data_IF_801998387454
#
_entry.id   IF_801998387454
#
_cell.length_a   1.000
_cell.length_b   1.000
_cell.length_c   1.000
_cell.angle_alpha   90.00
_cell.angle_beta   90.00
_cell.angle_gamma   90.00
#
_symmetry.space_group_name_H-M   'P 1'
#
loop_
_entity.id
_entity.type
_entity.pdbx_description
1 polymer ?
#
# COMPACT_ATOMS: atom_id res chain seq x y z
N UNK A 1 -14.85 -3.63 -22.55
CA UNK A 1 -14.10 -2.63 -21.37
C UNK A 1 -13.03 -2.17 -22.60
N UNK A 2 -12.77 -0.45 -22.58
CA UNK A 2 -11.28 -0.43 -23.23
C UNK A 2 -10.19 -0.79 -22.23
N UNK A 3 -9.45 -1.85 -22.11
CA UNK A 3 -7.73 -1.74 -20.94
C UNK A 3 -7.09 -1.17 -21.68
N UNK A 4 -6.61 -0.08 -20.53
CA UNK A 4 -5.23 0.73 -20.15
C UNK A 4 -4.16 0.33 -19.25
N UNK A 5 -3.05 0.29 -19.64
CA UNK A 5 -1.84 0.38 -18.06
C UNK A 5 -2.26 1.61 -17.58
N UNK A 6 -2.33 1.29 -16.38
CA UNK A 6 -2.55 2.44 -15.53
C UNK A 6 -0.86 3.43 -15.45
N UNK A 7 -0.95 4.56 -15.79
CA UNK A 7 -0.26 5.66 -16.28
C UNK A 7 1.05 5.47 -15.48
N UNK A 8 0.60 5.54 -13.97
CA UNK A 8 1.24 5.93 -12.65
C UNK A 8 0.91 4.89 -11.74
N UNK A 9 1.53 3.98 -11.26
CA UNK A 9 1.36 2.99 -10.50
C UNK A 9 1.15 3.26 -9.22
N UNK A 10 0.61 3.96 -8.40
CA UNK A 10 0.43 4.74 -6.88
C UNK A 10 0.25 3.39 -5.99
N UNK A 11 0.34 2.02 -6.48
CA UNK A 11 0.34 1.01 -5.47
C UNK A 11 2.21 0.74 -5.11
N UNK A 12 2.86 0.98 -6.36
CA UNK A 12 4.17 0.70 -6.66
C UNK A 12 5.09 1.63 -5.36
N UNK A 13 4.55 3.23 -5.96
CA UNK A 13 5.43 3.80 -4.95
C UNK A 13 4.46 3.48 -3.39
N UNK A 14 3.27 3.97 -2.89
CA UNK A 14 2.77 3.68 -1.77
C UNK A 14 3.37 2.24 -1.05
N UNK A 15 3.52 1.17 -1.61
CA UNK A 15 4.08 -0.04 -1.50
C UNK A 15 5.39 0.16 -1.08
N UNK A 16 6.31 0.90 -1.52
CA UNK A 16 7.81 1.57 -1.40
C UNK A 16 7.79 2.49 -0.48
N UNK A 17 7.00 3.35 -0.06
CA UNK A 17 7.05 3.79 1.22
C UNK A 17 6.80 2.75 2.61
N UNK A 18 5.56 2.13 2.34
CA UNK A 18 5.33 0.92 3.23
C UNK A 18 6.50 -0.21 3.31
N UNK A 19 7.03 -0.61 2.78
CA UNK A 19 8.41 -1.09 2.99
C UNK A 19 9.66 -0.37 3.63
N UNK A 20 9.39 0.84 3.04
CA UNK A 20 10.65 1.40 4.11
C UNK A 20 10.47 1.83 5.30
N UNK A 21 9.19 2.36 5.90
CA UNK A 21 8.99 3.04 6.80
C UNK A 21 8.90 1.27 7.63
N UNK A 22 8.16 0.21 7.21
CA UNK A 22 8.47 -1.11 8.06
C UNK A 22 9.72 -1.17 8.10
N UNK A 23 10.72 -1.18 7.17
CA UNK A 23 11.91 -1.99 8.11
C UNK A 23 13.06 -0.94 8.59
N UNK A 24 12.66 0.71 8.79
CA UNK A 24 13.17 1.45 9.73
C UNK A 24 12.39 0.53 10.74
N UNK A 25 11.57 0.46 11.33
CA UNK A 25 10.56 0.40 12.40
C UNK A 25 11.28 -1.32 12.83
N UNK A 26 11.70 -2.09 11.87
CA UNK A 26 12.05 -3.36 12.07
C UNK A 26 13.56 -3.12 13.18
N UNK A 27 14.21 -2.51 12.04
CA UNK A 27 15.95 -2.14 12.22
C UNK A 27 15.56 -1.92 13.93
N UNK A 28 14.93 -0.73 14.16
CA UNK A 28 14.98 -0.09 15.78
C UNK A 28 14.45 -0.79 16.62
N UNK A 29 13.65 -1.76 16.23
CA UNK A 29 12.75 -2.36 17.16
C UNK A 29 13.95 -3.76 17.39
N UNK A 30 14.95 -4.06 16.53
CA UNK A 30 15.89 -5.01 16.61
C UNK A 30 17.12 -4.65 17.13
N UNK A 31 17.53 -3.44 17.14
CA UNK A 31 18.21 -2.64 17.60
C UNK A 31 18.05 -2.69 19.46
N UNK A 32 16.89 -2.14 19.81
CA UNK A 32 16.40 -2.32 20.77
C UNK A 32 16.07 -3.41 21.68
N UNK A 33 15.74 -4.13 20.97
CA UNK A 33 15.53 -5.86 21.52
C UNK A 33 17.13 -6.23 22.03
N UNK A 34 17.99 -5.75 21.12
CA UNK A 34 19.60 -6.21 21.82
C UNK A 34 19.93 -5.40 22.67
N UNK A 35 19.66 -4.35 22.63
CA UNK A 35 20.62 -3.73 23.77
C UNK A 35 19.72 -3.60 25.00
N UNK A 36 18.54 -4.24 24.90
CA UNK A 36 17.92 -4.28 26.30
C UNK A 36 17.56 -5.85 26.89
N UNK A 37 17.79 -6.69 25.79
CA UNK A 37 17.83 -8.33 25.79
C UNK A 37 15.91 -8.55 25.98
N UNK A 38 14.97 -7.47 25.25
CA UNK A 38 13.95 -8.08 25.69
C UNK A 38 13.15 -8.32 23.90
N UNK A 39 12.70 -9.35 23.75
CA UNK A 39 12.11 -9.89 22.76
C UNK A 39 10.19 -9.35 22.62
N UNK A 40 10.04 -8.68 23.59
CA UNK A 40 9.13 -7.94 23.44
C UNK A 40 8.96 -6.56 22.29
N UNK A 41 10.55 -5.79 22.15
CA UNK A 41 10.45 -4.60 21.32
C UNK A 41 10.65 -5.11 20.02
N UNK A 42 10.90 -6.28 19.83
CA UNK A 42 10.77 -6.97 18.37
C UNK A 42 9.24 -7.14 18.04
N UNK A 43 8.81 -8.27 19.17
CA UNK A 43 7.35 -8.27 18.61
C UNK A 43 6.28 -7.03 18.21
N UNK A 44 6.74 -6.11 19.30
CA UNK A 44 6.01 -4.37 19.64
C UNK A 44 6.11 -4.22 17.88
N UNK A 45 7.92 -3.96 17.35
CA UNK A 45 7.98 -3.72 15.87
C UNK A 45 7.12 -4.13 15.06
N UNK A 46 7.19 -5.41 15.00
CA UNK A 46 6.78 -6.58 14.14
C UNK A 46 4.57 -5.86 13.83
N UNK A 47 4.05 -6.21 14.85
CA UNK A 47 3.01 -5.44 15.28
C UNK A 47 2.42 -4.21 14.82
N UNK A 48 3.54 -2.91 14.50
CA UNK A 48 3.53 -1.93 14.38
C UNK A 48 3.50 -1.41 13.34
N UNK A 49 4.49 -2.38 12.51
CA UNK A 49 4.57 -2.29 10.96
C UNK A 49 3.49 -3.23 10.09
N UNK A 50 2.95 -3.99 10.76
CA UNK A 50 1.71 -4.47 10.35
C UNK A 50 0.22 -3.66 10.39
N UNK A 51 -0.10 -2.96 11.60
CA UNK A 51 -0.81 -1.74 11.35
C UNK A 51 -0.47 -0.82 10.86
N UNK A 52 0.70 -0.36 10.69
CA UNK A 52 1.07 0.72 9.50
C UNK A 52 0.12 0.30 7.98
N UNK A 53 1.16 -0.67 7.41
CA UNK A 53 0.47 -1.60 6.19
C UNK A 53 -0.86 -1.75 5.95
N UNK A 54 -1.63 -2.38 6.69
CA UNK A 54 -3.00 -2.01 7.08
C UNK A 54 -3.57 -0.95 6.66
N UNK A 55 -3.05 0.38 7.30
CA UNK A 55 -3.34 2.01 7.27
C UNK A 55 -3.15 2.20 5.97
N UNK A 56 -2.01 2.25 5.73
CA UNK A 56 -1.78 2.92 4.54
C UNK A 56 -2.03 2.51 3.15
N UNK A 57 -2.10 1.09 3.00
CA UNK A 57 -2.78 0.18 2.04
C UNK A 57 -4.31 0.66 1.62
N UNK A 58 -5.13 0.48 3.15
CA UNK A 58 -6.26 1.08 2.77
C UNK A 58 -6.54 2.79 2.51
N UNK A 59 -5.53 3.75 3.27
CA UNK A 59 -5.93 4.51 2.57
C UNK A 59 -5.34 4.59 0.96
N UNK A 60 -4.83 4.10 0.50
CA UNK A 60 -4.40 4.37 -1.30
C UNK A 60 -5.45 3.85 -1.99
N UNK A 61 -5.63 2.35 -1.70
CA UNK A 61 -6.92 1.96 -1.79
C UNK A 61 -8.42 2.93 -2.11
N UNK A 62 -8.54 3.68 -0.88
CA UNK A 62 -9.62 4.62 -0.90
C UNK A 62 -9.14 6.10 -2.13
N UNK A 63 -7.79 6.48 -1.60
CA UNK A 63 -7.00 7.46 -2.94
C UNK A 63 -7.50 7.58 -4.41
N UNK A 64 -7.31 5.94 -4.77
CA UNK A 64 -7.58 5.55 -6.17
C UNK A 64 -8.38 6.32 -6.64
N UNK A 65 -7.91 7.50 -7.61
CA UNK A 65 -8.96 8.17 -8.20
C UNK A 65 -8.59 8.06 -10.05
N UNK A 66 -9.94 7.65 -11.01
CA UNK A 66 -9.14 7.68 -12.19
C UNK A 66 -8.71 9.15 -12.80
N UNK A 67 -7.82 8.95 -13.42
CA UNK A 67 -6.68 10.08 -14.12
C UNK A 67 -7.50 11.07 -15.04
N UNK A 68 -8.67 10.14 -15.47
CA UNK A 68 -9.61 11.32 -16.89
C UNK A 68 -10.52 11.74 -16.19
N UNK A 69 -11.20 11.13 -14.84
CA UNK A 69 -12.48 12.07 -14.58
C UNK A 69 -12.02 12.10 -12.79
N UNK A 70 -11.32 12.21 -12.22
CA UNK A 70 -10.51 12.30 -10.63
C UNK A 70 -12.01 12.09 -9.94
N UNK A 71 -12.78 10.78 -9.97
CA UNK A 71 -13.56 10.01 -9.43
C UNK A 71 -13.22 8.92 -8.87
N UNK A 72 -13.51 8.23 -7.43
CA UNK A 72 -13.00 7.21 -7.12
C UNK A 72 -12.97 5.37 -7.98
N UNK A 73 -12.47 4.53 -8.18
CA UNK A 73 -11.87 3.73 -8.61
C UNK A 73 -12.48 2.88 -8.06
N UNK A 74 -12.94 1.23 -8.12
CA UNK A 74 -12.85 0.43 -7.70
C UNK A 74 -12.13 -0.58 -7.91
N UNK A 75 -11.21 -1.33 -6.76
CA UNK A 75 -10.69 -2.55 -7.64
C UNK A 75 -11.16 -4.00 -7.41
N UNK A 76 -11.35 -4.35 -8.96
CA UNK A 76 -12.23 -5.66 -8.90
C UNK A 76 -11.19 -6.76 -9.35
N UNK A 77 -11.76 -7.60 -8.33
CA UNK A 77 -10.77 -8.87 -8.40
C UNK A 77 -10.76 -9.64 -9.81
N UNK A 78 -9.43 -9.51 -10.43
CA UNK A 78 -9.34 -10.56 -11.97
C UNK A 78 -9.12 -9.09 -12.64
N UNK A 79 -9.57 -8.45 -12.45
CA UNK A 79 -10.14 -7.15 -13.67
C UNK A 79 -9.50 -5.69 -13.91
N UNK A 80 -8.44 -5.58 -12.37
CA UNK A 80 -7.71 -4.80 -12.17
C UNK A 80 -8.81 -3.18 -11.50
N UNK A 81 -8.31 -2.37 -11.81
CA UNK A 81 -8.67 -0.98 -11.25
C UNK A 81 -10.29 -0.54 -12.37
N UNK A 82 -11.15 -0.48 -12.11
CA UNK A 82 -12.26 -0.30 -12.98
C UNK A 82 -12.86 1.15 -12.61
N UNK A 83 -12.78 2.19 -13.79
CA UNK A 83 -13.61 3.06 -13.27
C UNK A 83 -14.92 3.05 -13.95
N UNK A 84 -16.29 2.96 -13.61
CA UNK A 84 -17.78 2.79 -14.24
C UNK A 84 -17.71 4.23 -14.59
N UNK A 85 -17.19 5.13 -14.97
CA UNK A 85 -18.04 6.45 -15.28
C UNK A 85 -16.83 6.72 -16.30
N UNK A 86 -15.75 6.30 -16.85
CA UNK A 86 -15.22 5.94 -18.18
C UNK A 86 -15.13 4.59 -18.72
N UNK A 87 -15.56 3.83 -18.32
CA UNK A 87 -15.83 2.56 -18.91
C UNK A 87 -14.23 1.78 -19.14
N UNK A 88 -13.40 2.20 -18.35
CA UNK A 88 -11.99 1.90 -18.74
C UNK A 88 -11.52 0.88 -17.33
N UNK A 89 -10.51 -0.16 -17.76
CA UNK A 89 -10.48 -1.07 -16.55
C UNK A 89 -8.81 -0.46 -17.21
N UNK A 90 -8.47 -0.19 -16.20
CA UNK A 90 -7.21 -0.57 -15.70
C UNK A 90 -6.18 -1.31 -15.14
N UNK A 91 -5.12 -1.82 -16.29
CA UNK A 91 -4.52 -3.01 -15.45
C UNK A 91 -3.32 -2.28 -14.78
N UNK A 92 -2.84 -3.09 -13.84
CA UNK A 92 -1.90 -2.45 -12.76
C UNK A 92 -0.34 -3.78 -13.01
N UNK A 93 0.08 -3.16 -13.78
CA UNK A 93 1.42 -3.69 -14.82
C UNK A 93 2.96 -3.74 -14.17
#
# INVERSE_FOLDING_TARGET
MKNRDFPDNPFLYTYAIIMISAGLVMLAATGLSIWQENWLWFAGGLIISIVIFVVLNKKCLRELSCPKCKKHIAFEAGSGVVCKKCKIAWQLN
#
